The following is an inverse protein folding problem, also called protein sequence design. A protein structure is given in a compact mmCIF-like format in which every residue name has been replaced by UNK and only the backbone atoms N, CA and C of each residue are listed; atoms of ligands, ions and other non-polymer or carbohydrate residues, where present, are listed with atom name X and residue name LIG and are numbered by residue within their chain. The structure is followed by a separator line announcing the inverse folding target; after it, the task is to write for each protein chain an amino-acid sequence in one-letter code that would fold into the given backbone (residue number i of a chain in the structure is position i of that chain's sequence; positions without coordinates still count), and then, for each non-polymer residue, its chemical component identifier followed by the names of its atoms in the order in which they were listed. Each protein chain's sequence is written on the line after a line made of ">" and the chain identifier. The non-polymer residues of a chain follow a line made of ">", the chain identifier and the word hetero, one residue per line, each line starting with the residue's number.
data_IF_319812240916
#
_entry.id   IF_319812240916
#
_cell.length_a   1.000
_cell.length_b   1.000
_cell.length_c   1.000
_cell.angle_alpha   90.00
_cell.angle_beta   90.00
_cell.angle_gamma   90.00
#
_symmetry.space_group_name_H-M   'P 1'
#
loop_
_entity.id
_entity.type
_entity.pdbx_description
1 polymer ?
#
# COMPACT_ATOMS: atom_id res chain seq x y z
N UNK A 1 -40.21 -19.99 -92.84
CA UNK A 1 -40.30 -21.02 -91.75
C UNK A 1 -38.81 -21.14 -90.95
N UNK A 2 -38.94 -19.68 -89.86
CA UNK A 2 -37.58 -19.82 -89.36
C UNK A 2 -37.74 -19.95 -87.89
N UNK A 3 -37.63 -21.28 -86.87
CA UNK A 3 -37.95 -20.68 -85.68
C UNK A 3 -36.44 -20.35 -85.03
N UNK A 4 -37.13 -18.91 -83.91
CA UNK A 4 -35.61 -18.28 -83.15
C UNK A 4 -35.91 -19.03 -81.67
N UNK A 5 -34.90 -19.77 -81.81
CA UNK A 5 -34.98 -20.00 -80.20
C UNK A 5 -34.15 -19.50 -78.89
N UNK A 6 -35.00 -19.20 -77.92
CA UNK A 6 -34.58 -17.91 -77.27
C UNK A 6 -33.69 -18.55 -75.57
N UNK A 7 -32.25 -18.69 -75.88
CA UNK A 7 -31.70 -18.67 -74.75
C UNK A 7 -32.38 -18.00 -73.17
N UNK A 8 -32.46 -18.51 -72.23
CA UNK A 8 -32.88 -17.89 -71.02
C UNK A 8 -31.22 -18.32 -70.54
N UNK A 9 -30.61 -16.60 -69.95
CA UNK A 9 -29.50 -16.80 -68.95
C UNK A 9 -29.87 -16.98 -67.99
N UNK A 10 -29.56 -17.82 -66.95
CA UNK A 10 -29.49 -18.04 -65.74
C UNK A 10 -28.37 -17.58 -65.29
N UNK A 11 -28.55 -16.41 -64.44
CA UNK A 11 -27.26 -15.51 -63.72
C UNK A 11 -27.33 -16.04 -62.21
N UNK A 12 -26.58 -16.90 -61.68
CA UNK A 12 -26.67 -17.10 -60.53
C UNK A 12 -25.61 -16.18 -59.50
N UNK A 13 -26.04 -15.34 -58.74
CA UNK A 13 -25.79 -15.13 -57.93
C UNK A 13 -24.87 -15.93 -56.62
N UNK A 14 -23.79 -15.28 -56.95
CA UNK A 14 -22.89 -15.70 -55.28
C UNK A 14 -22.93 -15.23 -54.42
N UNK A 15 -23.11 -15.44 -53.40
CA UNK A 15 -22.60 -14.43 -52.05
C UNK A 15 -22.05 -15.07 -51.53
N UNK A 16 -21.22 -14.30 -51.28
CA UNK A 16 -20.24 -14.78 -50.17
C UNK A 16 -20.02 -14.89 -48.73
N UNK A 17 -20.30 -16.33 -48.37
CA UNK A 17 -20.14 -16.81 -47.11
C UNK A 17 -19.24 -16.07 -46.13
N UNK A 18 -19.60 -15.05 -45.18
CA UNK A 18 -18.65 -14.96 -44.29
C UNK A 18 -18.56 -16.03 -43.04
N UNK A 19 -17.81 -16.92 -43.45
CA UNK A 19 -17.34 -17.18 -42.49
C UNK A 19 -16.63 -17.01 -40.97
N UNK A 20 -17.45 -16.99 -40.10
CA UNK A 20 -16.84 -16.10 -38.58
C UNK A 20 -15.88 -17.35 -38.02
N UNK A 21 -14.93 -16.85 -38.23
CA UNK A 21 -14.42 -17.56 -37.42
C UNK A 21 -14.13 -17.60 -36.31
N UNK A 22 -14.73 -19.19 -35.39
CA UNK A 22 -14.72 -19.05 -34.24
C UNK A 22 -13.32 -19.49 -34.19
N UNK A 23 -12.77 -18.30 -33.35
CA UNK A 23 -11.06 -18.47 -32.41
C UNK A 23 -11.74 -19.08 -31.20
N UNK A 24 -11.52 -20.32 -31.02
CA UNK A 24 -11.87 -20.56 -29.71
C UNK A 24 -10.28 -20.93 -29.34
N UNK A 25 -9.59 -19.58 -28.94
CA UNK A 25 -9.01 -19.72 -28.11
C UNK A 25 -8.87 -20.03 -27.00
N UNK A 26 -8.36 -20.59 -26.39
CA UNK A 26 -8.15 -20.99 -24.42
C UNK A 26 -7.36 -20.14 -24.04
N UNK A 27 -8.08 -18.85 -24.00
CA UNK A 27 -7.57 -17.71 -22.75
C UNK A 27 -7.45 -18.29 -21.87
N UNK A 28 -6.09 -19.01 -21.58
CA UNK A 28 -5.71 -19.25 -19.97
C UNK A 28 -5.92 -17.80 -19.35
N UNK A 29 -6.53 -17.20 -18.13
CA UNK A 29 -6.49 -15.99 -18.25
C UNK A 29 -5.09 -15.58 -17.58
N UNK A 30 -4.49 -14.88 -18.34
CA UNK A 30 -3.09 -13.97 -17.94
C UNK A 30 -3.32 -13.59 -17.02
N UNK A 31 -2.86 -13.81 -15.60
CA UNK A 31 -2.72 -13.63 -14.25
C UNK A 31 -1.99 -12.24 -14.46
N UNK A 32 -2.35 -11.28 -14.62
CA UNK A 32 -2.00 -9.35 -14.60
C UNK A 32 -0.56 -9.66 -13.70
N UNK A 33 0.12 -9.84 -14.02
CA UNK A 33 1.68 -9.95 -13.47
C UNK A 33 2.09 -8.54 -12.35
N UNK A 34 1.40 -7.77 -12.67
CA UNK A 34 1.29 -6.28 -12.22
C UNK A 34 0.37 -6.70 -10.89
N UNK A 35 -0.70 -7.34 -10.60
CA UNK A 35 -1.64 -7.76 -9.98
C UNK A 35 -1.22 -8.85 -8.81
N UNK A 36 0.07 -9.49 -9.26
CA UNK A 36 0.51 -10.75 -8.28
C UNK A 36 1.83 -9.84 -7.85
N UNK A 37 2.80 -8.96 -8.63
CA UNK A 37 3.44 -8.17 -7.72
C UNK A 37 2.74 -7.55 -6.86
N UNK A 38 1.98 -7.06 -6.96
CA UNK A 38 1.01 -6.22 -5.66
C UNK A 38 0.51 -6.85 -4.87
N UNK A 39 -0.07 -7.69 -4.77
CA UNK A 39 0.03 -8.83 -3.65
C UNK A 39 1.09 -8.84 -3.08
N UNK A 40 2.13 -9.40 -3.70
CA UNK A 40 3.37 -9.89 -2.71
C UNK A 40 4.25 -8.54 -1.62
N UNK A 41 3.68 -7.60 -2.73
CA UNK A 41 4.68 -6.31 -2.53
C UNK A 41 4.09 -5.71 -0.74
N UNK A 42 2.44 -5.90 -1.13
CA UNK A 42 1.62 -5.71 0.05
C UNK A 42 1.83 -6.46 1.21
N UNK A 43 2.26 -8.30 1.12
CA UNK A 43 2.38 -8.81 2.24
C UNK A 43 3.75 -8.55 2.81
N UNK A 44 4.72 -7.78 2.00
CA UNK A 44 6.67 -7.72 2.28
C UNK A 44 5.90 -6.73 3.62
N UNK A 45 4.98 -5.30 2.97
CA UNK A 45 4.88 -4.24 3.41
C UNK A 45 4.62 -4.30 4.94
N UNK A 46 3.11 -5.76 5.10
CA UNK A 46 2.25 -6.18 6.13
C UNK A 46 3.73 -6.65 7.32
N UNK A 47 4.73 -7.66 6.53
CA UNK A 47 5.61 -8.20 7.49
C UNK A 47 6.68 -6.67 8.31
N UNK A 48 7.06 -6.02 7.55
CA UNK A 48 7.70 -4.82 7.64
C UNK A 48 6.71 -3.70 9.01
N UNK A 49 5.38 -4.02 8.93
CA UNK A 49 4.45 -3.81 10.07
C UNK A 49 4.58 -4.67 11.35
N UNK A 50 4.38 -5.51 10.67
CA UNK A 50 4.43 -6.91 12.05
C UNK A 50 5.84 -6.54 12.74
N UNK A 51 7.21 -6.22 12.01
CA UNK A 51 8.13 -6.23 12.80
C UNK A 51 8.33 -4.87 13.76
N UNK A 52 7.57 -3.87 12.93
CA UNK A 52 7.61 -2.93 13.33
C UNK A 52 6.93 -2.53 14.76
N UNK A 53 6.21 -3.65 14.91
CA UNK A 53 5.41 -3.68 16.59
C UNK A 53 6.15 -4.29 17.60
N UNK A 54 6.89 -5.78 17.31
CA UNK A 54 7.62 -6.08 17.74
C UNK A 54 8.77 -4.95 17.98
N UNK A 55 9.27 -4.05 17.38
CA UNK A 55 10.45 -3.27 17.83
C UNK A 55 10.09 -2.23 18.99
N UNK A 56 8.77 -1.57 18.56
CA UNK A 56 7.70 -1.08 19.35
C UNK A 56 7.87 -1.56 20.87
N UNK A 57 7.80 -3.17 21.08
CA UNK A 57 7.11 -3.42 22.37
C UNK A 57 8.77 -4.42 23.24
N UNK A 58 9.49 -4.09 21.99
CA UNK A 58 11.32 -4.25 22.78
C UNK A 58 11.62 -2.94 23.07
N UNK A 59 10.98 -1.52 22.68
CA UNK A 59 11.38 -0.52 22.95
C UNK A 59 13.06 -0.27 22.26
N UNK A 60 12.87 -0.54 21.01
CA UNK A 60 13.93 -0.80 20.23
C UNK A 60 13.60 0.24 18.90
N UNK A 61 14.36 1.63 19.61
CA UNK A 61 14.20 2.75 19.05
C UNK A 61 15.22 2.73 17.74
N UNK A 62 16.46 2.16 17.96
CA UNK A 62 17.26 2.18 16.65
C UNK A 62 16.97 1.00 15.53
N UNK A 63 16.22 -0.05 16.15
CA UNK A 63 15.61 -1.01 15.02
C UNK A 63 14.68 -0.01 14.28
N UNK A 64 14.26 0.26 15.01
CA UNK A 64 12.87 0.78 14.35
C UNK A 64 13.19 2.45 13.49
N UNK A 65 13.79 2.57 13.94
CA UNK A 65 14.83 3.57 13.04
C UNK A 65 15.71 2.88 11.51
N UNK A 66 15.56 1.91 11.23
CA UNK A 66 16.51 0.92 10.53
C UNK A 66 15.40 0.30 9.15
N UNK A 67 14.07 0.78 9.60
CA UNK A 67 12.75 0.48 8.90
C UNK A 67 12.87 1.62 7.83
N UNK A 68 13.13 2.91 8.61
CA UNK A 68 12.87 3.89 7.35
C UNK A 68 14.22 3.91 6.70
N UNK A 69 13.52 4.98 5.30
CA UNK A 69 14.48 4.99 4.50
C UNK A 69 15.59 6.24 5.33
N UNK A 70 17.07 6.66 4.79
CA UNK A 70 18.21 7.45 4.91
C UNK A 70 17.62 8.23 4.80
N UNK A 71 16.73 8.93 4.50
CA UNK A 71 16.04 10.45 4.26
C UNK A 71 14.53 10.29 4.43
N UNK A 72 14.53 9.52 5.32
CA UNK A 72 12.69 9.21 5.82
C UNK A 72 12.58 10.04 6.99
N UNK A 73 11.09 10.20 7.08
CA UNK A 73 10.58 11.38 8.29
C UNK A 73 9.61 10.37 9.30
N UNK A 74 9.49 10.77 10.15
CA UNK A 74 8.54 10.90 11.07
C UNK A 74 8.21 12.28 11.24
N UNK A 75 6.72 12.08 11.57
CA UNK A 75 5.88 13.88 11.84
C UNK A 75 4.57 12.96 12.94
N UNK A 76 5.19 13.12 14.13
CA UNK A 76 4.25 13.42 15.08
C UNK A 76 3.63 14.20 15.53
N UNK A 77 2.00 14.27 16.09
CA UNK A 77 1.24 15.38 15.89
C UNK A 77 1.81 16.19 17.04
N UNK A 78 1.77 17.69 17.15
CA UNK A 78 2.48 19.34 17.85
C UNK A 78 3.72 18.66 18.52
N UNK A 79 4.55 18.38 17.59
CA UNK A 79 6.17 17.81 17.22
C UNK A 79 6.98 18.29 16.21
N UNK A 80 7.76 18.80 16.15
CA UNK A 80 9.04 18.89 14.92
C UNK A 80 9.18 17.66 14.42
N UNK A 81 8.99 17.82 12.88
CA UNK A 81 9.74 16.78 12.25
C UNK A 81 10.81 16.34 12.44
N UNK A 82 10.90 15.29 12.66
CA UNK A 82 12.25 13.87 12.66
C UNK A 82 12.79 13.67 11.43
N UNK A 83 13.53 14.23 11.11
CA UNK A 83 14.30 13.45 9.37
C UNK A 83 15.72 12.87 9.62
N UNK A 84 16.08 11.80 8.51
CA UNK A 84 16.57 11.00 9.12
C UNK A 84 17.07 9.98 10.20
N UNK A 85 17.61 9.08 9.94
CA UNK A 85 17.58 8.02 10.72
C UNK A 85 18.30 8.30 12.19
N UNK A 86 18.74 9.51 12.73
CA UNK A 86 19.23 9.48 13.99
C UNK A 86 18.33 10.62 14.44
N UNK A 87 17.31 11.60 13.86
CA UNK A 87 16.72 12.57 14.57
C UNK A 87 14.85 11.57 14.36
N UNK A 88 14.92 10.31 13.72
CA UNK A 88 14.02 9.25 13.86
C UNK A 88 13.97 8.35 15.07
N UNK A 89 15.27 7.76 15.29
CA UNK A 89 15.21 7.36 16.60
C UNK A 89 15.29 7.87 17.92
N UNK A 90 15.67 8.78 17.86
CA UNK A 90 15.58 10.31 19.01
C UNK A 90 14.09 10.11 19.36
N UNK A 91 13.12 10.80 18.10
CA UNK A 91 11.54 10.94 18.35
C UNK A 91 11.20 9.50 18.74
N UNK A 92 11.23 8.08 18.68
CA UNK A 92 10.90 7.12 18.93
C UNK A 92 11.40 6.93 20.60
N UNK A 93 12.55 6.62 20.45
CA UNK A 93 13.02 7.14 21.83
C UNK A 93 12.40 7.45 22.76
N UNK A 94 12.61 9.28 22.46
CA UNK A 94 11.30 9.97 23.31
C UNK A 94 10.23 9.51 23.78
N UNK A 95 8.74 9.35 22.60
CA UNK A 95 8.05 8.56 22.98
C UNK A 95 7.79 7.16 23.81
N UNK A 96 8.74 6.52 23.57
CA UNK A 96 8.60 5.34 24.08
C UNK A 96 9.21 5.13 25.49
N UNK A 97 10.31 6.28 26.04
CA UNK A 97 10.23 6.64 27.63
C UNK A 97 9.17 7.03 28.00
N UNK A 98 7.68 7.48 27.57
CA UNK A 98 6.37 8.02 27.95
C UNK A 98 6.15 6.80 29.19
N UNK A 99 5.56 6.85 30.37
CA UNK A 99 5.85 6.14 31.51
C UNK A 99 3.89 5.11 31.08
N UNK A 100 4.18 3.89 31.02
CA UNK A 100 3.07 3.11 30.74
C UNK A 100 2.53 3.62 28.78
N UNK A 101 3.60 3.64 28.71
CA UNK A 101 3.89 3.68 26.38
C UNK A 101 3.53 1.87 26.36
N UNK A 102 2.51 2.44 25.69
CA UNK A 102 1.57 0.85 24.56
C UNK A 102 1.11 1.49 23.40
N UNK A 103 1.72 0.91 21.90
CA UNK A 103 1.47 1.37 21.12
C UNK A 103 0.96 -0.12 20.71
N UNK A 104 -0.29 0.14 19.64
CA UNK A 104 -0.76 -1.08 18.53
C UNK A 104 -0.87 0.03 17.42
N UNK A 105 -0.54 -0.66 16.23
CA UNK A 105 -1.36 -0.11 14.73
C UNK A 105 -1.66 -1.06 13.46
N UNK A 106 -2.58 -1.11 12.84
CA UNK A 106 -3.42 -1.72 12.30
C UNK A 106 -3.46 -1.34 10.63
N UNK A 107 -2.85 -1.82 10.23
CA UNK A 107 -3.29 -1.49 8.21
C UNK A 107 -4.64 -1.68 7.90
N UNK A 108 -5.56 -0.54 7.65
CA UNK A 108 -6.49 -0.37 6.38
C UNK A 108 -6.55 -0.97 5.28
N UNK A 109 -5.72 0.02 4.87
CA UNK A 109 -5.69 -0.24 3.28
C UNK A 109 -3.68 0.10 3.33
N UNK A 110 -3.45 -0.91 2.29
CA UNK A 110 -2.01 -0.74 1.80
C UNK A 110 -2.59 -1.20 0.28
N UNK A 111 -1.97 0.25 -0.88
CA UNK A 111 -1.97 0.64 -2.39
C UNK A 111 -0.63 0.86 -2.75
N UNK A 112 -0.27 -0.31 -3.39
CA UNK A 112 1.14 -0.40 -4.33
C UNK A 112 0.58 0.17 -5.75
N UNK A 113 1.58 1.38 -5.58
CA UNK A 113 1.68 1.50 -7.10
C UNK A 113 1.99 0.86 -7.92
N UNK A 114 1.70 1.05 -9.72
CA UNK A 114 1.86 0.17 -10.47
C UNK A 114 2.85 0.23 -10.94
N UNK A 115 4.32 0.51 -10.76
CA UNK A 115 5.47 0.55 -10.87
C UNK A 115 6.09 -0.06 -9.97
N UNK A 116 5.82 -0.39 -8.91
CA UNK A 116 6.14 -1.68 -8.43
C UNK A 116 6.54 -0.82 -7.08
N UNK A 117 7.23 0.49 -7.01
CA UNK A 117 8.27 1.10 -6.33
C UNK A 117 7.77 1.91 -4.91
N UNK A 118 6.93 2.23 -4.90
CA UNK A 118 6.16 2.95 -3.96
C UNK A 118 4.83 2.05 -3.32
N UNK A 119 4.70 2.79 -2.13
CA UNK A 119 3.12 1.95 -1.75
C UNK A 119 2.84 3.35 -0.67
N UNK A 120 1.40 3.32 -0.17
CA UNK A 120 0.68 3.93 0.48
C UNK A 120 0.03 2.86 1.57
N UNK A 121 0.35 2.94 3.08
CA UNK A 121 -0.40 2.17 3.96
C UNK A 121 -1.26 3.58 4.94
N UNK A 122 -1.85 2.98 5.41
CA UNK A 122 -2.97 3.91 5.90
C UNK A 122 -3.77 3.51 6.98
N UNK A 123 -3.84 3.43 8.04
CA UNK A 123 -4.79 2.67 9.43
C UNK A 123 -4.65 3.69 10.45
N UNK A 124 -5.39 2.65 11.37
CA UNK A 124 -5.42 3.34 12.76
C UNK A 124 -4.29 2.79 13.75
N UNK A 125 -3.96 3.83 14.74
CA UNK A 125 -3.96 3.46 16.18
C UNK A 125 -4.16 3.18 17.33
N UNK A 126 -3.81 2.87 18.23
CA UNK A 126 -4.14 3.06 19.93
C UNK A 126 -2.52 3.25 20.38
N UNK A 127 -2.50 4.18 20.94
CA UNK A 127 -1.53 4.63 22.07
C UNK A 127 -1.97 4.60 23.49
N UNK A 128 -1.65 3.65 24.60
CA UNK A 128 -1.98 4.22 26.26
C UNK A 128 -0.34 4.72 26.53
N UNK A 129 -0.57 5.86 27.46
CA UNK A 129 1.04 6.01 28.26
C UNK A 129 0.24 6.58 29.92
N UNK A 130 0.81 6.63 30.62
CA UNK A 130 0.68 6.74 32.11
C UNK A 130 1.48 8.11 32.37
N UNK A 131 1.75 8.90 31.87
CA UNK A 131 2.63 10.19 32.33
C UNK A 131 1.99 11.29 33.78
N UNK A 132 3.05 11.16 34.90
CA UNK A 132 2.60 11.14 36.57
C UNK A 132 1.36 10.81 37.04
N UNK A 133 1.59 8.80 36.04
CA UNK A 133 1.04 8.13 36.92
C UNK A 133 -0.56 7.49 36.79
N UNK A 134 -1.15 8.65 35.67
CA UNK A 134 -2.51 8.78 35.40
C UNK A 134 -2.90 8.15 33.94
N UNK A 135 -3.42 6.89 33.75
CA UNK A 135 -3.49 6.33 32.60
C UNK A 135 -4.58 7.33 31.41
N UNK A 136 -3.89 7.32 30.38
CA UNK A 136 -4.76 7.77 28.90
C UNK A 136 -4.28 7.06 27.99
N UNK A 137 -5.13 7.21 27.24
CA UNK A 137 -5.65 6.88 25.90
C UNK A 137 -5.89 7.72 24.28
N UNK A 138 -5.04 7.24 23.85
CA UNK A 138 -5.48 8.01 22.46
C UNK A 138 -5.54 7.31 20.90
N UNK A 139 -6.66 7.62 20.18
CA UNK A 139 -6.67 6.99 18.91
C UNK A 139 -6.50 7.45 17.97
N UNK A 140 -6.14 7.11 16.82
CA UNK A 140 -6.21 8.15 15.60
C UNK A 140 -5.89 7.06 14.85
N UNK A 141 -5.08 8.19 13.38
CA UNK A 141 -5.07 7.27 12.02
C UNK A 141 -3.43 7.58 11.84
N UNK A 142 -2.94 7.24 10.63
CA UNK A 142 -1.91 7.14 10.13
C UNK A 142 -1.56 7.06 8.90
N UNK A 143 -0.93 7.50 8.15
CA UNK A 143 -0.09 7.22 6.39
C UNK A 143 1.46 7.49 6.84
N UNK A 144 1.60 5.87 6.49
CA UNK A 144 2.96 5.70 5.69
C UNK A 144 3.20 5.45 4.24
N UNK A 145 4.13 6.28 3.94
CA UNK A 145 4.38 5.85 2.52
C UNK A 145 5.66 5.07 2.90
N UNK A 146 5.56 4.02 1.81
CA UNK A 146 6.67 3.29 1.91
C UNK A 146 7.62 3.27 0.30
N UNK A 147 8.96 3.09 -0.01
CA UNK A 147 9.37 2.90 -0.61
C UNK A 147 10.50 1.68 -0.78
N UNK A 148 10.45 1.41 -2.07
CA UNK A 148 11.33 0.18 -1.83
C UNK A 148 12.77 0.15 -2.28
N UNK A 149 13.81 -0.25 -1.73
CA UNK A 149 14.60 -0.01 -1.62
C UNK A 149 15.78 -1.24 -2.03
N UNK A 150 16.16 -1.81 -2.82
CA UNK A 150 16.22 -3.40 -3.55
C UNK A 150 15.22 -4.00 -3.19
N UNK A 151 14.91 -5.24 -2.38
CA UNK A 151 14.55 -6.22 -2.43
C UNK A 151 13.20 -5.35 -1.11
N UNK A 152 13.94 -4.59 -0.11
CA UNK A 152 13.29 -4.24 0.90
C UNK A 152 12.33 -3.23 1.24
N UNK A 153 10.97 -3.11 1.46
CA UNK A 153 10.40 -1.66 1.72
C UNK A 153 10.56 -0.95 2.63
N UNK A 154 10.98 0.24 2.61
CA UNK A 154 11.05 1.15 3.61
C UNK A 154 9.92 2.27 3.76
N UNK A 155 10.29 3.09 5.17
CA UNK A 155 9.34 4.05 5.04
C UNK A 155 10.17 5.19 4.75
N UNK A 156 9.50 5.94 3.85
CA UNK A 156 9.58 7.52 3.27
C UNK A 156 9.62 8.37 4.17
N UNK A 157 8.30 8.31 4.57
CA UNK A 157 7.84 9.02 5.51
C UNK A 157 6.55 8.63 6.30
N UNK A 158 6.30 8.83 7.48
CA UNK A 158 5.35 8.76 8.52
C UNK A 158 4.73 9.60 9.25
N UNK A 159 3.47 10.05 8.91
CA UNK A 159 2.82 10.86 9.97
C UNK A 159 1.43 10.33 10.24
N UNK A 160 1.39 10.94 11.47
CA UNK A 160 0.28 10.43 12.36
C UNK A 160 -0.47 11.19 13.21
N UNK A 161 -2.15 11.47 13.73
CA UNK A 161 -2.61 12.68 14.25
C UNK A 161 -3.99 11.61 15.08
N UNK A 162 -4.15 12.58 16.32
CA UNK A 162 -5.23 12.17 16.76
C UNK A 162 -6.37 12.04 16.65
N UNK A 163 -7.72 11.16 17.20
CA UNK A 163 -8.93 11.35 16.90
C UNK A 163 -9.47 12.65 17.94
N UNK A 164 -8.74 12.81 19.02
CA UNK A 164 -9.43 13.60 20.14
C UNK A 164 -9.39 14.70 19.78
N UNK A 165 -10.25 15.83 20.79
CA UNK A 165 -9.97 16.97 20.10
C UNK A 165 -8.58 17.86 20.79
N UNK A 166 -8.20 19.05 19.75
CA UNK A 166 -7.15 19.94 20.14
C UNK A 166 -7.17 20.12 21.74
N UNK A 167 -6.32 19.69 22.57
CA UNK A 167 -6.87 20.52 23.84
C UNK A 167 -6.86 21.81 23.56
N UNK A 168 -7.52 22.62 24.08
CA UNK A 168 -7.64 24.34 23.98
C UNK A 168 -5.86 24.99 24.33
N UNK A 169 -5.73 25.41 23.45
CA UNK A 169 -4.16 26.59 23.94
C UNK A 169 -5.15 27.60 24.66
#
# INVERSE_FOLDING_TARGET
>A
MTKTLLLLSVTALLLPACQARQNSGNETPEVNAAAVSGGADEQAIRRQVDRWLELVKAKDAAGIAELYAEDGAVMPPNAPIGKGRTAIQQTWASMMQTPGFDLTFIPDQIIVSSSGDMALDRGTYRLAVAPNGTAQTDTGKYVVVWRKSGSDWKAAADIFNSDLPASGG
#
